data_IF_508364566243
#
_entry.id   IF_508364566243
#
_cell.length_a   1.000
_cell.length_b   1.000
_cell.length_c   1.000
_cell.angle_alpha   90.00
_cell.angle_beta   90.00
_cell.angle_gamma   90.00
#
_symmetry.space_group_name_H-M   'P 1'
#
loop_
_entity.id
_entity.type
_entity.pdbx_description
1 polymer ?
#
# COMPACT_ATOMS: atom_id res chain seq x y z
N UNK A 1 19.32 21.03 -20.21
CA UNK A 1 20.42 20.17 -19.62
C UNK A 1 20.57 19.92 -18.13
N UNK A 2 19.58 19.30 -17.17
CA UNK A 2 19.70 19.64 -15.99
C UNK A 2 20.74 19.70 -14.82
N UNK A 3 21.13 20.58 -14.34
CA UNK A 3 22.48 20.84 -13.44
C UNK A 3 22.51 19.60 -12.47
N UNK A 4 23.93 18.62 -12.28
CA UNK A 4 24.01 17.96 -11.78
C UNK A 4 23.99 18.55 -10.44
N UNK A 5 23.71 17.74 -9.19
CA UNK A 5 23.75 18.37 -7.79
C UNK A 5 25.37 18.32 -7.44
N UNK A 6 25.89 19.42 -6.96
CA UNK A 6 27.42 19.03 -6.14
C UNK A 6 26.96 18.40 -5.06
N UNK A 7 27.75 17.06 -4.73
CA UNK A 7 28.03 16.02 -3.91
C UNK A 7 27.71 16.28 -2.53
N UNK A 8 27.58 17.93 -2.21
CA UNK A 8 27.08 18.60 -0.62
C UNK A 8 25.28 18.46 -1.02
N UNK A 9 24.88 18.98 -1.88
CA UNK A 9 23.16 18.79 -2.04
C UNK A 9 22.86 17.48 -2.15
N UNK A 10 23.13 16.16 -2.58
CA UNK A 10 22.82 15.32 -2.39
C UNK A 10 22.18 14.55 -1.44
N UNK A 11 21.48 14.17 -1.32
CA UNK A 11 20.58 13.10 -0.03
C UNK A 11 21.66 12.38 0.46
N UNK A 12 21.40 12.02 1.58
CA UNK A 12 22.24 10.44 1.94
C UNK A 12 20.96 9.39 2.09
N UNK A 13 21.96 8.34 1.02
CA UNK A 13 20.76 7.16 1.76
C UNK A 13 21.42 5.76 2.28
N UNK A 14 20.70 4.56 2.25
CA UNK A 14 20.73 3.66 3.42
C UNK A 14 20.22 2.61 2.63
N UNK A 15 21.11 1.47 1.85
CA UNK A 15 20.36 0.79 0.93
C UNK A 15 19.78 -0.26 2.35
N UNK A 16 18.58 -0.94 1.83
CA UNK A 16 17.97 -2.37 2.76
C UNK A 16 17.83 -3.38 1.39
N UNK A 17 17.25 -4.73 2.07
CA UNK A 17 16.77 -5.92 1.37
C UNK A 17 15.67 -6.13 1.85
N UNK A 18 14.43 -6.10 1.88
CA UNK A 18 12.86 -7.05 2.46
C UNK A 18 13.15 -8.35 1.58
N UNK A 19 13.02 -9.43 2.63
CA UNK A 19 13.10 -10.75 1.97
C UNK A 19 11.52 -11.40 2.08
N UNK A 20 10.74 -11.65 1.32
CA UNK A 20 9.21 -12.04 1.61
C UNK A 20 9.44 -13.48 1.69
N UNK A 21 8.64 -13.91 2.49
CA UNK A 21 8.45 -15.40 3.40
C UNK A 21 7.79 -16.21 2.02
N UNK A 22 7.19 -15.21 1.20
CA UNK A 22 6.34 -16.33 -0.19
C UNK A 22 6.07 -15.02 -1.47
N UNK A 23 5.62 -15.47 -2.65
CA UNK A 23 5.51 -15.02 -3.59
C UNK A 23 3.99 -14.13 -3.14
N UNK A 24 4.42 -12.60 -3.60
CA UNK A 24 3.10 -11.99 -2.87
C UNK A 24 2.27 -11.66 -3.84
N UNK A 25 2.32 -11.84 -4.85
CA UNK A 25 1.46 -11.73 -6.20
C UNK A 25 1.85 -12.21 -7.44
N UNK A 26 0.85 -11.97 -8.39
CA UNK A 26 0.90 -12.69 -9.82
C UNK A 26 1.72 -12.13 -10.60
N UNK A 27 2.16 -10.83 -10.95
CA UNK A 27 2.86 -10.00 -11.03
C UNK A 27 4.43 -10.23 -10.50
N UNK A 28 4.96 -10.53 -9.99
CA UNK A 28 6.36 -11.10 -9.22
C UNK A 28 6.01 -12.75 -9.03
N UNK A 29 8.09 -13.25 -9.55
CA UNK A 29 8.28 -13.82 -8.57
C UNK A 29 9.08 -13.94 -7.66
N UNK A 30 9.80 -12.58 -7.47
CA UNK A 30 11.36 -12.19 -6.72
C UNK A 30 10.45 -12.37 -5.42
N UNK A 31 11.40 -12.82 -4.46
CA UNK A 31 11.26 -12.63 -3.28
C UNK A 31 12.27 -11.61 -2.03
N UNK A 32 13.05 -10.93 -3.53
CA UNK A 32 13.79 -9.87 -2.50
C UNK A 32 13.46 -8.91 -3.28
N UNK A 33 13.54 -7.75 -2.55
CA UNK A 33 13.30 -6.60 -2.83
C UNK A 33 14.42 -5.51 -2.04
N UNK A 34 14.90 -5.10 -3.00
CA UNK A 34 16.39 -3.77 -2.56
C UNK A 34 15.26 -2.51 -2.88
N UNK A 35 15.59 -1.98 -1.85
CA UNK A 35 15.05 -0.48 -1.93
C UNK A 35 16.12 0.57 -1.06
N UNK A 36 16.13 1.89 -0.92
CA UNK A 36 16.84 2.64 -0.42
C UNK A 36 15.76 3.59 0.75
N UNK A 37 16.58 3.67 1.98
CA UNK A 37 15.93 5.16 2.85
C UNK A 37 16.51 6.18 2.47
N UNK A 38 16.16 7.52 2.11
CA UNK A 38 17.01 8.55 1.96
C UNK A 38 16.72 9.95 3.41
N UNK A 39 17.79 10.17 3.42
CA UNK A 39 17.79 10.88 4.55
C UNK A 39 18.03 12.37 4.00
N UNK A 40 17.42 13.90 4.52
CA UNK A 40 17.42 15.04 3.82
C UNK A 40 16.92 16.07 4.84
N UNK A 41 18.60 16.43 5.18
CA UNK A 41 18.90 16.99 6.69
C UNK A 41 18.37 15.84 7.87
N UNK A 42 17.49 16.30 8.52
CA UNK A 42 17.03 15.25 9.65
C UNK A 42 15.86 14.18 9.45
N UNK A 43 15.18 15.02 8.59
CA UNK A 43 14.23 13.98 8.00
C UNK A 43 14.73 12.62 7.02
N UNK A 44 13.59 11.59 7.30
CA UNK A 44 14.01 10.03 6.47
C UNK A 44 12.64 10.17 5.42
N UNK A 45 12.69 9.52 4.59
CA UNK A 45 12.16 8.94 3.57
C UNK A 45 12.35 7.47 2.88
N UNK A 46 11.50 6.82 2.28
CA UNK A 46 11.74 5.79 1.62
C UNK A 46 11.33 5.27 0.09
N UNK A 47 12.34 4.53 -0.67
CA UNK A 47 12.14 4.91 -2.21
C UNK A 47 11.97 3.20 -2.52
N UNK A 48 10.96 2.46 -2.64
CA UNK A 48 10.75 0.68 -2.52
C UNK A 48 9.99 0.60 -3.91
N UNK A 49 10.85 0.56 -5.02
CA UNK A 49 10.66 0.15 -6.41
C UNK A 49 9.62 -1.06 -6.48
N UNK A 50 8.34 -1.27 -7.21
CA UNK A 50 7.86 -2.61 -7.75
C UNK A 50 7.97 -2.71 -9.48
N UNK A 51 9.02 -2.43 -10.25
CA UNK A 51 9.15 -2.77 -11.88
C UNK A 51 8.53 -3.45 -12.16
N UNK A 52 7.51 -4.84 -11.32
CA UNK A 52 6.68 -5.53 -11.72
C UNK A 52 5.01 -5.21 -11.81
N UNK A 53 5.02 -3.68 -11.38
CA UNK A 53 4.09 -3.26 -10.94
C UNK A 53 3.99 -1.82 -11.86
N UNK A 54 5.05 -1.47 -12.67
CA UNK A 54 5.35 -0.48 -13.24
C UNK A 54 6.07 0.55 -12.86
N UNK A 55 6.21 0.49 -11.70
CA UNK A 55 7.55 1.47 -11.16
C UNK A 55 8.50 1.43 -12.03
N UNK A 56 10.11 2.47 -11.81
CA UNK A 56 11.07 2.40 -12.37
C UNK A 56 11.88 1.36 -11.43
N UNK A 57 12.81 0.52 -11.88
CA UNK A 57 14.08 0.17 -11.22
C UNK A 57 14.63 0.95 -10.65
N UNK A 58 15.78 0.54 -9.54
CA UNK A 58 16.02 1.22 -8.45
C UNK A 58 17.14 1.78 -8.86
N UNK A 59 17.58 1.66 -9.86
CA UNK A 59 19.33 2.24 -9.86
C UNK A 59 18.37 3.62 -10.74
N UNK A 60 17.40 3.66 -11.19
CA UNK A 60 16.96 4.70 -12.04
C UNK A 60 16.05 5.80 -11.21
N UNK A 61 15.28 5.02 -10.26
CA UNK A 61 15.31 5.98 -9.22
C UNK A 61 16.57 6.80 -8.07
N UNK A 62 17.02 5.53 -8.62
CA UNK A 62 18.78 6.68 -7.96
C UNK A 62 19.16 8.00 -8.52
N UNK A 63 19.31 7.39 -9.84
CA UNK A 63 19.52 8.32 -10.51
C UNK A 63 18.51 9.55 -11.16
N UNK A 64 17.38 9.48 -10.68
CA UNK A 64 16.42 10.61 -10.41
C UNK A 64 16.35 11.68 -9.32
N UNK A 65 16.78 10.62 -8.23
CA UNK A 65 16.75 11.47 -6.67
C UNK A 65 18.15 12.01 -6.92
N UNK A 66 19.21 12.05 -7.58
CA UNK A 66 20.38 12.36 -7.89
C UNK A 66 20.44 13.72 -8.88
N UNK A 67 19.00 13.99 -9.57
CA UNK A 67 18.71 14.60 -10.93
C UNK A 67 18.12 15.42 -10.60
N UNK A 68 16.52 15.40 -11.64
CA UNK A 68 15.61 16.14 -11.87
C UNK A 68 14.47 15.91 -10.73
N UNK A 69 14.61 14.79 -10.11
CA UNK A 69 13.40 14.08 -8.75
C UNK A 69 12.22 14.02 -9.64
N UNK A 70 11.63 13.85 -10.59
CA UNK A 70 10.93 13.87 -11.83
C UNK A 70 9.66 12.83 -11.59
N UNK A 71 10.45 11.63 -11.10
CA UNK A 71 9.46 10.28 -10.40
C UNK A 71 8.86 10.52 -9.56
N UNK A 72 7.28 10.40 -9.87
CA UNK A 72 6.20 10.05 -8.26
C UNK A 72 6.74 9.35 -6.55
N UNK A 73 7.69 8.27 -7.24
CA UNK A 73 8.24 7.86 -6.20
C UNK A 73 9.62 8.58 -5.36
N UNK A 74 9.86 9.30 -6.09
CA UNK A 74 11.51 9.73 -5.90
C UNK A 74 10.47 11.08 -4.63
N UNK A 75 9.74 11.75 -5.61
CA UNK A 75 9.43 13.30 -5.28
C UNK A 75 8.21 13.12 -3.55
N UNK A 76 7.63 11.74 -3.43
CA UNK A 76 6.85 11.30 -2.55
C UNK A 76 8.00 10.71 -1.30
N UNK A 77 8.91 10.11 -1.65
CA UNK A 77 10.24 9.51 -0.31
C UNK A 77 10.71 10.85 0.04
N UNK A 78 10.99 12.53 -1.07
CA UNK A 78 11.26 13.42 -0.74
C UNK A 78 10.46 14.41 0.24
N UNK A 79 9.11 14.45 -0.10
CA UNK A 79 8.21 14.66 0.88
C UNK A 79 8.03 14.30 1.97
N UNK A 80 8.34 12.93 2.29
CA UNK A 80 8.03 12.10 3.43
C UNK A 80 9.03 12.39 4.56
N UNK A 81 9.97 13.12 3.90
CA UNK A 81 11.22 13.03 4.24
C UNK A 81 11.71 14.37 4.81
N UNK A 82 11.11 15.52 3.99
CA UNK A 82 10.79 16.68 4.04
C UNK A 82 9.63 16.92 5.67
N UNK A 83 8.65 15.82 5.62
CA UNK A 83 7.46 16.16 6.77
C UNK A 83 7.88 15.72 8.08
N UNK A 84 9.03 14.27 7.91
CA UNK A 84 9.53 13.49 8.86
C UNK A 84 10.42 14.96 9.56
N UNK A 85 10.90 15.39 8.68
CA UNK A 85 12.01 16.49 9.58
C UNK A 85 11.67 17.50 10.60
N UNK A 86 10.19 17.77 9.89
CA UNK A 86 9.40 18.63 10.47
C UNK A 86 9.21 18.09 11.85
N UNK A 87 8.53 17.27 11.98
CA UNK A 87 8.37 16.73 13.13
C UNK A 87 9.69 16.46 14.22
N UNK A 88 10.65 16.00 13.53
CA UNK A 88 12.18 15.56 14.67
C UNK A 88 12.63 17.03 15.09
N UNK A 89 12.44 17.85 13.89
CA UNK A 89 13.07 19.52 14.56
C UNK A 89 12.24 19.87 15.78
N UNK A 90 10.74 19.87 15.81
CA UNK A 90 9.76 19.94 16.54
C UNK A 90 10.25 19.22 17.90
N UNK A 91 11.18 18.08 18.19
CA UNK A 91 10.88 17.02 18.97
C UNK A 91 9.72 16.37 19.55
N UNK A 92 9.05 15.60 18.45
CA UNK A 92 7.60 15.10 18.50
C UNK A 92 7.84 14.18 17.79
N UNK A 93 6.53 12.92 18.41
CA UNK A 93 6.08 12.05 16.82
C UNK A 93 4.83 12.86 16.48
N UNK A 94 5.08 12.43 14.80
CA UNK A 94 3.58 12.73 13.73
C UNK A 94 2.59 12.24 13.98
N UNK A 95 2.73 10.94 15.30
CA UNK A 95 1.54 10.45 15.60
C UNK A 95 0.73 11.09 16.99
N UNK A 96 1.24 11.96 17.38
CA UNK A 96 0.72 12.24 18.46
C UNK A 96 -0.39 13.12 18.04
N UNK A 97 -1.59 12.92 19.20
CA UNK A 97 -2.84 13.41 19.06
C UNK A 97 -3.99 13.00 17.36
N UNK A 98 -3.16 12.03 16.80
CA UNK A 98 -3.48 11.31 15.62
C UNK A 98 -4.29 9.88 16.21
N UNK A 99 -5.49 9.67 15.55
CA UNK A 99 -5.86 8.29 15.92
C UNK A 99 -6.01 8.10 13.77
N UNK A 100 -5.01 6.77 13.86
CA UNK A 100 -4.71 5.72 13.12
C UNK A 100 -5.42 4.76 12.40
N UNK A 101 -6.41 5.31 11.00
CA UNK A 101 -7.14 4.35 11.00
C UNK A 101 -7.21 2.70 11.04
N UNK A 102 -7.47 1.72 11.43
CA UNK A 102 -7.37 0.31 11.48
C UNK A 102 -7.16 -0.15 9.62
N UNK A 103 -6.67 -1.57 9.70
CA UNK A 103 -5.61 -1.88 8.81
C UNK A 103 -6.84 -3.43 8.33
N UNK A 104 -7.14 -3.44 6.95
CA UNK A 104 -7.42 -5.16 6.42
C UNK A 104 -6.16 -5.93 6.63
N UNK A 105 -6.54 -7.24 6.95
CA UNK A 105 -5.11 -8.11 6.35
C UNK A 105 -5.08 -8.69 4.90
N UNK A 106 -3.93 -8.45 4.73
CA UNK A 106 -3.09 -8.69 3.64
C UNK A 106 -2.61 -10.13 3.82
N UNK A 107 -3.45 -10.75 2.78
CA UNK A 107 -3.36 -12.80 3.20
C UNK A 107 -1.88 -12.94 2.61
N UNK A 108 -0.80 -13.43 3.09
CA UNK A 108 0.66 -13.86 2.62
C UNK A 108 0.40 -14.66 1.34
N UNK A 109 -0.47 -15.93 2.04
CA UNK A 109 -1.07 -17.22 1.54
C UNK A 109 -2.10 -17.65 1.23
N UNK A 110 -2.75 -18.56 0.16
CA UNK A 110 -4.43 -19.00 0.03
C UNK A 110 -4.28 -20.07 0.82
N UNK A 111 -4.64 -20.06 2.27
CA UNK A 111 -4.08 -21.09 2.99
C UNK A 111 -5.31 -20.70 4.08
N UNK A 112 -5.45 -21.96 4.32
CA UNK A 112 -7.00 -21.93 5.55
C UNK A 112 -6.46 -21.27 7.07
N UNK A 113 -4.96 -21.69 7.22
CA UNK A 113 -4.07 -21.38 8.39
C UNK A 113 -4.12 -19.62 8.77
N UNK A 114 -3.61 -19.04 7.39
CA UNK A 114 -3.27 -17.29 6.76
C UNK A 114 -5.16 -16.97 7.48
N UNK A 115 -5.74 -17.52 7.03
CA UNK A 115 -7.38 -16.55 6.96
C UNK A 115 -7.79 -16.85 8.75
N UNK A 116 -7.46 -18.19 9.62
CA UNK A 116 -7.39 -18.28 10.69
C UNK A 116 -6.35 -17.17 11.94
N UNK A 117 -5.08 -17.23 10.98
CA UNK A 117 -4.53 -16.31 12.00
C UNK A 117 -5.15 -14.95 11.25
N UNK A 118 -5.81 -14.17 10.28
CA UNK A 118 -6.22 -12.89 10.34
C UNK A 118 -7.06 -12.89 11.34
N UNK A 119 -7.76 -14.27 11.44
CA UNK A 119 -9.18 -13.80 12.11
C UNK A 119 -8.91 -13.70 13.34
N UNK A 120 -7.96 -14.27 14.15
CA UNK A 120 -7.54 -14.60 15.45
C UNK A 120 -6.48 -13.53 16.12
N UNK A 121 -5.87 -12.78 15.30
CA UNK A 121 -5.46 -11.64 15.34
C UNK A 121 -6.72 -10.18 15.29
N UNK A 122 -7.81 -10.62 15.12
CA UNK A 122 -9.09 -9.69 15.47
C UNK A 122 -9.31 -8.99 13.91
N UNK A 123 -8.63 -9.12 12.87
CA UNK A 123 -8.81 -8.35 11.26
C UNK A 123 -10.69 -9.06 11.12
N UNK A 124 -10.96 -7.65 11.06
CA UNK A 124 -12.90 -8.23 10.01
C UNK A 124 -12.68 -8.11 8.59
N UNK A 125 -11.64 -7.81 7.72
CA UNK A 125 -11.05 -8.01 6.59
C UNK A 125 -10.32 -8.17 5.63
N UNK A 126 -10.03 -9.34 4.79
CA UNK A 126 -8.49 -9.61 4.18
C UNK A 126 -8.67 -9.21 2.88
N UNK A 127 -7.18 -9.04 2.61
CA UNK A 127 -6.99 -8.52 1.20
C UNK A 127 -6.63 -9.87 0.37
N UNK A 128 -7.30 -10.52 -0.65
CA UNK A 128 -6.45 -11.81 -1.57
C UNK A 128 -6.25 -11.31 -2.61
N UNK A 129 -5.23 -11.50 -3.05
CA UNK A 129 -4.34 -10.80 -4.58
C UNK A 129 -4.87 -12.38 -5.11
N UNK A 130 -5.51 -12.14 -6.03
CA UNK A 130 -5.99 -13.21 -7.35
C UNK A 130 -5.43 -13.31 -8.83
N UNK A 131 -5.61 -13.46 -9.78
CA UNK A 131 -5.76 -13.63 -10.96
C UNK A 131 -4.29 -14.93 -11.22
N UNK A 132 -3.90 -15.56 -10.59
CA UNK A 132 -3.02 -16.81 -11.00
C UNK A 132 -3.79 -17.99 -11.55
N UNK A 133 -4.35 -18.22 -10.52
CA UNK A 133 -5.67 -19.54 -10.82
C UNK A 133 -6.95 -19.50 -10.55
N UNK A 134 -7.98 -18.84 -11.17
CA UNK A 134 -9.23 -18.63 -11.14
C UNK A 134 -10.06 -20.09 -10.29
N UNK A 135 -9.78 -21.30 -11.10
CA UNK A 135 -10.46 -21.95 -10.52
C UNK A 135 -10.00 -22.43 -8.99
N UNK A 136 -8.85 -22.59 -8.41
CA UNK A 136 -8.59 -22.71 -7.34
C UNK A 136 -8.61 -21.51 -6.46
N UNK A 137 -8.84 -20.21 -6.91
CA UNK A 137 -9.17 -19.03 -6.06
C UNK A 137 -10.55 -19.18 -6.02
N UNK A 138 -11.02 -19.19 -6.59
CA UNK A 138 -12.69 -19.26 -6.40
C UNK A 138 -13.00 -20.45 -5.07
N UNK A 139 -12.28 -21.63 -5.43
CA UNK A 139 -12.56 -22.88 -4.54
C UNK A 139 -12.30 -22.52 -3.12
N UNK A 140 -10.98 -21.50 -3.38
CA UNK A 140 -11.11 -21.74 -2.08
C UNK A 140 -11.39 -20.37 -1.26
N UNK A 141 -11.94 -18.98 -1.96
CA UNK A 141 -12.94 -18.06 -1.30
C UNK A 141 -13.94 -18.59 -1.07
N UNK A 142 -14.95 -19.56 -1.85
CA UNK A 142 -16.28 -20.12 -1.48
C UNK A 142 -16.05 -20.88 0.11
N UNK A 143 -14.80 -21.83 0.16
CA UNK A 143 -15.05 -22.54 1.32
C UNK A 143 -14.35 -21.39 2.48
N UNK A 144 -13.70 -20.60 2.32
CA UNK A 144 -13.40 -19.70 3.36
C UNK A 144 -14.73 -18.72 3.77
N UNK A 145 -15.00 -18.43 2.38
CA UNK A 145 -17.13 -17.27 2.75
C UNK A 145 -17.45 -17.94 3.61
N UNK A 146 -17.66 -19.34 3.86
CA UNK A 146 -18.31 -20.41 4.21
C UNK A 146 -18.26 -20.81 5.55
N UNK A 147 -16.81 -20.69 6.02
CA UNK A 147 -16.39 -21.03 7.21
C UNK A 147 -16.27 -19.89 7.73
N UNK A 148 -15.42 -18.48 7.32
CA UNK A 148 -15.61 -17.08 8.14
C UNK A 148 -16.86 -16.19 7.47
N UNK A 149 -18.07 -16.63 7.55
CA UNK A 149 -18.84 -15.53 6.80
C UNK A 149 -19.27 -14.28 7.61
N UNK A 150 -18.68 -13.93 8.42
CA UNK A 150 -18.75 -12.36 9.24
C UNK A 150 -17.28 -11.71 8.41
N UNK A 151 -16.75 -12.50 8.07
CA UNK A 151 -15.19 -11.68 7.29
C UNK A 151 -15.58 -11.30 5.95
N UNK A 152 -15.29 -10.01 5.45
CA UNK A 152 -15.24 -9.27 4.74
C UNK A 152 -13.79 -10.14 3.80
N UNK A 153 -14.33 -9.68 1.92
CA UNK A 153 -13.09 -9.94 1.62
C UNK A 153 -12.96 -8.46 0.02
N UNK A 154 -11.40 -8.28 -0.13
CA UNK A 154 -10.65 -7.29 -0.48
C UNK A 154 -9.86 -8.27 -1.98
N UNK A 155 -10.44 -8.72 -2.99
CA UNK A 155 -9.62 -9.37 -4.09
C UNK A 155 -8.67 -7.72 -5.22
N UNK A 156 -7.47 -8.18 -5.32
CA UNK A 156 -7.13 -7.52 -6.51
C UNK A 156 -6.33 -8.39 -6.86
N UNK A 157 -6.41 -7.83 -8.50
CA UNK A 157 -6.30 -8.54 -10.04
C UNK A 157 -5.00 -7.62 -10.36
N UNK A 158 -4.59 -7.21 -9.97
CA UNK A 158 -3.33 -5.75 -10.53
C UNK A 158 -3.79 -6.06 -12.10
N UNK A 159 -5.06 -5.84 -12.35
CA UNK A 159 -4.73 -5.46 -14.32
C UNK A 159 -4.60 -6.89 -14.90
N UNK A 160 -4.10 -8.35 -14.09
CA UNK A 160 -3.95 -9.07 -15.01
C UNK A 160 -4.82 -10.01 -16.01
N UNK A 161 -6.39 -10.35 -15.53
CA UNK A 161 -7.38 -10.85 -17.02
C UNK A 161 -7.67 -9.99 -17.44
N UNK A 162 -8.57 -10.61 -18.41
CA UNK A 162 -9.24 -9.51 -19.88
C UNK A 162 -10.81 -9.40 -18.73
N UNK A 163 -11.23 -7.97 -19.34
CA UNK A 163 -12.77 -7.84 -18.72
C UNK A 163 -13.36 -9.12 -18.94
N UNK A 164 -13.84 -9.43 -19.70
CA UNK A 164 -14.36 -11.02 -19.54
C UNK A 164 -14.17 -12.20 -18.41
N UNK A 165 -12.60 -12.19 -18.30
CA UNK A 165 -12.51 -13.59 -17.32
C UNK A 165 -12.47 -12.96 -16.18
N UNK A 166 -12.12 -11.67 -15.96
CA UNK A 166 -12.68 -10.82 -14.74
C UNK A 166 -14.26 -11.16 -14.31
N UNK A 167 -15.17 -10.75 -15.11
CA UNK A 167 -16.69 -11.15 -15.18
C UNK A 167 -16.92 -12.59 -15.11
N UNK A 168 -16.66 -13.50 -15.99
CA UNK A 168 -16.98 -14.70 -15.73
C UNK A 168 -15.99 -15.17 -14.08
N UNK A 169 -14.92 -15.16 -13.80
CA UNK A 169 -14.86 -15.53 -12.27
C UNK A 169 -15.41 -14.70 -11.62
N UNK A 170 -15.98 -13.40 -11.32
CA UNK A 170 -16.91 -12.70 -10.46
C UNK A 170 -17.88 -13.59 -10.57
N UNK A 171 -18.94 -13.84 -11.27
CA UNK A 171 -20.24 -14.70 -11.97
C UNK A 171 -20.36 -15.82 -11.44
N UNK A 172 -18.96 -16.64 -10.98
CA UNK A 172 -18.79 -17.73 -10.94
C UNK A 172 -18.75 -17.90 -9.73
N UNK A 173 -18.63 -16.91 -8.94
CA UNK A 173 -18.45 -17.23 -7.37
C UNK A 173 -19.83 -17.62 -6.95
N UNK A 174 -19.79 -18.22 -5.41
CA UNK A 174 -21.14 -18.37 -4.67
C UNK A 174 -22.12 -17.31 -4.97
N UNK A 175 -23.30 -16.86 -4.92
CA UNK A 175 -23.79 -15.98 -4.22
C UNK A 175 -23.92 -14.87 -2.56
N UNK A 176 -23.26 -16.00 -1.53
CA UNK A 176 -23.22 -15.72 -0.68
C UNK A 176 -21.09 -15.07 -0.33
N UNK A 177 -20.55 -16.31 -0.84
CA UNK A 177 -19.49 -15.49 -1.27
C UNK A 177 -19.00 -13.85 -2.19
N UNK A 178 -19.98 -13.74 -2.97
CA UNK A 178 -19.51 -13.01 -3.87
C UNK A 178 -20.95 -11.32 -2.55
N UNK A 179 -21.89 -11.92 -1.93
CA UNK A 179 -22.11 -10.71 -0.90
C UNK A 179 -21.45 -10.52 -0.35
N UNK A 180 -20.19 -10.92 0.39
CA UNK A 180 -19.42 -10.80 1.03
C UNK A 180 -18.05 -10.01 0.88
N UNK A 181 -18.13 -9.75 -0.38
CA UNK A 181 -16.87 -8.65 -0.98
C UNK A 181 -16.82 -7.53 -1.07
N UNK A 182 -15.83 -6.62 -0.05
CA UNK A 182 -15.95 -5.34 0.17
C UNK A 182 -15.91 -4.37 -1.63
N UNK A 183 -14.82 -5.02 -1.85
CA UNK A 183 -14.66 -4.43 -3.21
C UNK A 183 -13.85 -5.56 -4.11
N UNK A 184 -13.27 -5.08 -5.31
CA UNK A 184 -12.67 -5.69 -6.50
C UNK A 184 -11.53 -4.79 -7.11
N UNK A 185 -9.89 -4.58 -6.92
CA UNK A 185 -8.86 -3.67 -6.37
C UNK A 185 -8.62 -4.34 -8.28
N UNK A 186 -8.33 -3.24 -9.31
CA UNK A 186 -8.12 -3.50 -10.68
C UNK A 186 -8.69 -4.71 -11.39
N UNK A 187 -9.32 -4.92 -11.52
CA UNK A 187 -10.18 -6.16 -11.97
C UNK A 187 -9.63 -6.49 -13.30
N UNK A 188 -9.27 -5.53 -13.96
CA UNK A 188 -8.73 -5.54 -15.72
C UNK A 188 -8.40 -4.04 -16.12
N UNK A 189 -7.60 -3.82 -16.81
CA UNK A 189 -7.07 -2.62 -17.23
C UNK A 189 -8.43 -1.42 -17.34
N UNK A 190 -7.72 -0.70 -16.89
CA UNK A 190 -8.70 0.57 -16.42
C UNK A 190 -9.46 0.98 -17.65
N UNK A 191 -10.73 1.13 -18.01
CA UNK A 191 -12.17 1.88 -18.85
C UNK A 191 -13.10 2.13 -18.33
N UNK A 192 -13.14 3.80 -18.64
CA UNK A 192 -14.94 3.93 -17.33
C UNK A 192 -15.89 3.13 -18.23
N UNK A 193 -15.94 2.71 -19.64
CA UNK A 193 -17.40 2.30 -19.76
C UNK A 193 -16.89 0.63 -19.81
N UNK A 194 -16.14 -0.13 -19.68
CA UNK A 194 -15.60 -1.49 -19.13
C UNK A 194 -16.33 -1.65 -17.77
N UNK A 195 -15.60 -0.96 -17.07
CA UNK A 195 -15.49 -1.08 -15.78
C UNK A 195 -16.82 -0.70 -14.96
N UNK A 196 -17.64 0.19 -15.92
CA UNK A 196 -19.37 0.35 -15.87
C UNK A 196 -20.00 -0.80 -16.18
N UNK A 197 -19.58 -1.23 -17.21
CA UNK A 197 -20.33 -2.98 -17.77
C UNK A 197 -19.69 -3.57 -16.70
N UNK A 198 -18.65 -4.50 -16.06
CA UNK A 198 -18.45 -4.93 -15.13
C UNK A 198 -18.84 -4.61 -13.49
N UNK A 199 -18.96 -3.80 -13.51
CA UNK A 199 -20.14 -3.57 -12.18
C UNK A 199 -21.22 -3.93 -12.54
N UNK A 200 -22.07 -3.60 -13.74
CA UNK A 200 -23.45 -3.84 -14.04
C UNK A 200 -23.57 -5.58 -13.92
N UNK A 201 -22.83 -6.10 -14.50
CA UNK A 201 -23.01 -7.60 -14.52
C UNK A 201 -22.52 -8.03 -13.81
N UNK A 202 -21.64 -8.10 -12.49
CA UNK A 202 -21.35 -8.65 -11.17
C UNK A 202 -22.09 -8.30 -10.36
N UNK A 203 -22.77 -7.03 -10.06
CA UNK A 203 -22.99 -6.39 -8.82
C UNK A 203 -21.94 -6.21 -7.94
N UNK A 204 -21.06 -6.41 -7.66
CA UNK A 204 -19.39 -6.30 -7.03
C UNK A 204 -18.98 -4.79 -7.32
N UNK A 205 -18.10 -3.86 -6.18
CA UNK A 205 -18.07 -2.80 -5.91
C UNK A 205 -16.43 -2.73 -6.58
N UNK A 206 -16.05 -1.91 -7.26
CA UNK A 206 -14.46 -1.77 -8.20
C UNK A 206 -13.93 -0.86 -7.48
N UNK A 207 -12.57 -0.89 -7.21
CA UNK A 207 -11.72 0.03 -6.76
C UNK A 207 -10.62 0.01 -7.37
N UNK A 208 -10.29 1.54 -7.84
CA UNK A 208 -9.35 1.65 -8.46
C UNK A 208 -7.98 1.78 -8.02
N UNK A 209 -6.65 1.23 -7.91
CA UNK A 209 -5.48 1.48 -7.66
C UNK A 209 -4.31 1.94 -8.43
N UNK A 210 -3.85 1.62 -9.45
CA UNK A 210 -2.59 1.41 -10.76
C UNK A 210 -3.03 3.04 -10.96
N UNK A 211 -4.49 2.96 -11.74
CA UNK A 211 -4.83 4.08 -12.51
C UNK A 211 -5.30 5.40 -12.08
N UNK A 212 -5.19 5.34 -10.78
CA UNK A 212 -6.00 6.02 -9.49
C UNK A 212 -5.45 7.62 -9.90
N UNK A 213 -6.68 8.50 -10.06
CA UNK A 213 -6.56 9.59 -10.51
C UNK A 213 -7.78 10.83 -10.46
N UNK A 214 -7.65 12.09 -10.37
CA UNK A 214 -8.98 12.77 -9.94
C UNK A 214 -10.36 12.64 -10.62
N UNK A 215 -9.88 12.15 -12.04
CA UNK A 215 -10.86 11.85 -13.04
C UNK A 215 -11.46 10.83 -13.05
N UNK A 216 -11.00 9.56 -12.50
CA UNK A 216 -11.50 8.20 -12.23
C UNK A 216 -12.74 7.71 -11.71
N UNK A 217 -13.80 8.11 -12.63
CA UNK A 217 -15.33 8.47 -11.69
C UNK A 217 -15.79 6.73 -11.97
N UNK A 218 -15.08 5.60 -12.90
CA UNK A 218 -16.44 4.81 -12.85
C UNK A 218 -15.49 3.33 -11.66
N UNK A 219 -14.98 3.49 -10.68
CA UNK A 219 -14.63 2.87 -9.22
C UNK A 219 -15.46 3.39 -8.49
N UNK A 220 -15.87 2.90 -7.42
CA UNK A 220 -16.49 2.79 -5.92
C UNK A 220 -15.72 3.34 -5.17
N UNK A 221 -14.10 2.56 -5.09
CA UNK A 221 -13.33 3.08 -4.56
C UNK A 221 -12.16 3.61 -5.16
N UNK A 222 -11.53 4.47 -4.05
CA UNK A 222 -10.06 5.33 -4.88
C UNK A 222 -9.22 4.50 -3.80
N UNK A 223 -8.47 4.19 -3.61
CA UNK A 223 -7.05 3.53 -3.53
C UNK A 223 -6.15 4.29 -3.19
N UNK A 224 -4.97 4.88 -2.54
CA UNK A 224 -4.59 6.05 -2.41
C UNK A 224 -3.05 5.22 -1.54
N UNK A 225 -1.67 5.28 -2.53
CA UNK A 225 -0.68 4.74 -2.03
C UNK A 225 0.41 6.34 -1.73
N UNK A 226 0.31 6.78 -0.53
CA UNK A 226 1.24 7.65 -0.43
C UNK A 226 2.84 7.70 -1.04
N UNK A 227 3.38 6.56 -1.39
CA UNK A 227 4.44 6.48 -1.69
C UNK A 227 4.44 6.87 -3.17
N UNK A 228 3.47 7.20 -4.06
CA UNK A 228 3.40 6.86 -4.96
C UNK A 228 2.27 8.00 -5.50
N UNK A 229 1.43 8.24 -5.07
CA UNK A 229 0.04 9.27 -5.06
C UNK A 229 0.11 10.58 -4.15
N UNK A 230 -0.43 11.65 -4.92
CA UNK A 230 -0.72 12.55 -3.93
C UNK A 230 -1.94 12.45 -3.35
N UNK A 231 -1.63 12.23 -1.61
CA UNK A 231 -3.03 11.81 -1.15
C UNK A 231 -4.30 12.97 -0.94
N UNK A 232 -4.18 14.09 -0.64
CA UNK A 232 -5.11 14.78 -0.36
C UNK A 232 -5.84 15.30 -1.26
N UNK A 233 -4.77 15.35 -2.88
CA UNK A 233 -5.48 15.56 -4.09
C UNK A 233 -6.75 14.48 -4.64
N UNK A 234 -6.31 13.25 -4.39
CA UNK A 234 -6.92 12.16 -4.82
C UNK A 234 -8.50 12.01 -3.59
N UNK A 235 -8.25 12.14 -2.14
CA UNK A 235 -9.06 12.39 -1.30
C UNK A 235 -9.87 13.54 -1.64
N UNK A 236 -9.80 14.73 -1.98
CA UNK A 236 -10.81 15.32 -2.84
C UNK A 236 -11.61 15.05 -3.35
N UNK A 237 -10.76 14.66 -4.72
CA UNK A 237 -11.39 14.50 -6.03
C UNK A 237 -12.40 12.85 -6.00
N UNK A 238 -12.20 12.04 -5.36
CA UNK A 238 -12.88 11.03 -4.47
C UNK A 238 -14.32 11.32 -3.82
N UNK A 239 -13.60 12.10 -2.73
CA UNK A 239 -15.17 12.37 -1.90
C UNK A 239 -16.14 13.37 -2.60
N UNK A 240 -15.44 13.89 -3.80
CA UNK A 240 -16.36 15.38 -4.35
C UNK A 240 -17.22 14.06 -5.25
N UNK A 241 -16.68 12.99 -5.51
CA UNK A 241 -17.35 11.75 -6.46
C UNK A 241 -18.32 10.90 -5.89
N UNK A 242 -18.18 10.66 -4.44
CA UNK A 242 -19.01 10.03 -3.65
C UNK A 242 -18.12 8.14 -3.62
N UNK A 243 -16.69 8.67 -3.73
CA UNK A 243 -16.22 7.38 -4.17
C UNK A 243 -15.84 7.15 -2.07
N UNK A 244 -16.00 6.00 -2.05
CA UNK A 244 -15.32 5.43 -0.68
C UNK A 244 -13.19 5.62 -0.74
N UNK A 245 -12.72 6.17 0.42
CA UNK A 245 -10.95 6.54 0.29
C UNK A 245 -10.49 5.35 1.06
N UNK A 246 -9.67 4.41 0.49
CA UNK A 246 -8.65 3.71 1.14
C UNK A 246 -7.11 3.83 0.69
N UNK A 247 -6.32 4.05 1.82
CA UNK A 247 -4.99 4.19 1.67
C UNK A 247 -4.69 2.99 1.89
N UNK A 248 -3.86 2.87 1.04
CA UNK A 248 -2.03 1.55 1.62
C UNK A 248 -0.80 1.81 1.83
N UNK A 249 -0.51 0.96 2.67
CA UNK A 249 1.20 0.75 2.07
C UNK A 249 0.97 0.19 0.90
N UNK A 250 2.56 0.40 0.24
CA UNK A 250 3.10 -0.56 -1.18
C UNK A 250 3.83 -1.67 -0.94
N UNK A 251 3.51 -2.31 0.00
CA UNK A 251 4.81 -3.48 0.56
C UNK A 251 5.89 -3.02 0.77
N UNK A 252 6.22 -1.61 0.98
CA UNK A 252 7.97 -1.17 1.31
C UNK A 252 8.26 -1.15 2.59
N UNK A 253 9.24 -0.83 3.01
CA UNK A 253 9.72 -0.35 4.07
C UNK A 253 8.63 -0.29 5.38
N UNK A 254 9.03 -0.38 6.76
CA UNK A 254 8.48 -0.18 7.80
C UNK A 254 8.02 1.44 7.69
N UNK A 255 9.04 2.41 7.50
CA UNK A 255 9.11 3.96 7.04
C UNK A 255 7.96 4.29 6.29
N UNK A 256 8.54 3.64 5.16
CA UNK A 256 7.41 3.73 3.99
C UNK A 256 5.91 3.24 4.74
N UNK A 257 5.64 2.32 5.49
CA UNK A 257 4.01 2.08 6.04
C UNK A 257 4.18 3.39 7.31
N UNK A 258 4.87 3.38 7.92
CA UNK A 258 4.52 4.62 8.80
C UNK A 258 3.89 5.94 8.12
N UNK A 259 4.96 6.09 7.05
CA UNK A 259 4.26 7.66 5.95
C UNK A 259 3.01 7.45 5.62
N UNK A 260 2.66 6.02 5.01
CA UNK A 260 1.54 5.91 4.84
C UNK A 260 0.10 5.75 5.65
N UNK A 261 0.28 5.20 7.07
CA UNK A 261 -0.39 5.61 8.62
C UNK A 261 -0.18 7.26 8.66
N UNK A 262 0.38 7.62 8.49
CA UNK A 262 0.56 9.09 9.00
C UNK A 262 -0.13 9.45 8.11
N UNK A 263 -0.07 9.42 6.90
CA UNK A 263 -1.10 10.27 5.34
C UNK A 263 -2.56 9.81 5.65
N UNK A 264 -2.55 8.44 6.16
CA UNK A 264 -3.91 8.21 6.33
C UNK A 264 -4.65 8.50 7.65
N UNK A 265 -4.18 9.15 9.07
CA UNK A 265 -4.17 9.61 9.65
C UNK A 265 -4.81 10.99 9.37
N UNK A 266 -3.45 12.03 8.98
CA UNK A 266 -4.09 12.90 8.67
C UNK A 266 -5.25 13.55 7.68
N UNK A 267 -6.11 12.73 6.31
CA UNK A 267 -6.66 12.51 5.65
C UNK A 267 -8.08 12.16 6.64
N UNK A 268 -7.99 11.31 7.66
CA UNK A 268 -8.87 11.40 8.84
C UNK A 268 -9.35 12.01 9.52
N UNK A 269 -8.44 12.84 10.12
CA UNK A 269 -8.52 14.39 10.85
C UNK A 269 -9.52 15.45 9.87
N UNK A 270 -8.97 15.24 8.43
CA UNK A 270 -9.47 16.59 7.69
C UNK A 270 -10.59 16.23 6.96
N UNK A 271 -10.82 14.70 6.69
CA UNK A 271 -12.51 14.75 6.65
C UNK A 271 -13.03 13.44 7.58
N UNK A 272 -13.70 13.93 8.38
CA UNK A 272 -13.99 13.21 9.69
C UNK A 272 -15.23 11.86 8.90
N UNK A 273 -15.17 10.65 8.81
CA UNK A 273 -15.40 9.53 8.18
C UNK A 273 -15.48 9.40 6.54
N UNK A 274 -14.71 9.79 5.91
CA UNK A 274 -14.43 9.90 4.75
C UNK A 274 -13.46 9.07 4.11
N UNK A 275 -12.94 8.58 5.06
CA UNK A 275 -11.64 7.12 4.98
C UNK A 275 -12.31 6.33 5.66
N UNK A 276 -12.22 4.98 4.79
CA UNK A 276 -12.66 3.57 4.70
C UNK A 276 -11.75 2.73 5.62
N UNK A 277 -11.98 1.42 6.23
CA UNK A 277 -10.76 0.47 6.51
C UNK A 277 -9.65 0.88 5.44
N UNK A 278 -9.10 0.87 5.69
CA UNK A 278 -7.37 0.90 5.23
C UNK A 278 -6.03 -0.21 4.82
N UNK A 279 -5.06 -0.48 4.24
CA UNK A 279 -4.43 -1.39 4.18
C UNK A 279 -2.90 -1.24 4.46
N UNK A 280 -2.41 -0.30 5.53
CA UNK A 280 -1.58 -0.34 6.24
C UNK A 280 0.02 -0.96 6.89
N UNK A 281 -0.83 -1.99 6.96
CA UNK A 281 0.13 -3.00 7.32
C UNK A 281 0.76 -4.74 6.44
N UNK A 282 1.82 -4.24 6.49
CA UNK A 282 2.35 -5.45 4.71
C UNK A 282 3.54 -5.92 5.51
N UNK A 283 4.59 -5.35 6.90
CA UNK A 283 5.31 -5.53 7.70
C UNK A 283 5.31 -7.50 7.46
N UNK A 284 4.27 -8.06 8.09
CA UNK A 284 4.23 -9.07 8.35
C UNK A 284 4.62 -10.48 7.15
N UNK A 285 4.22 -9.80 5.90
CA UNK A 285 4.71 -10.50 4.55
C UNK A 285 6.34 -10.85 4.46
N UNK A 286 7.20 -9.79 5.56
CA UNK A 286 8.56 -10.21 4.98
C UNK A 286 9.45 -10.94 6.28
N UNK A 287 10.23 -11.56 6.14
CA UNK A 287 11.26 -11.87 7.42
C UNK A 287 11.43 -10.91 8.05
N UNK A 288 12.05 -11.19 9.87
CA UNK A 288 12.02 -10.30 10.31
C UNK A 288 13.09 -9.36 10.41
N UNK A 289 13.25 -8.38 10.51
CA UNK A 289 14.42 -7.03 10.97
C UNK A 289 13.99 -6.33 12.01
N UNK A 290 14.74 -5.65 12.76
CA UNK A 290 14.58 -4.23 13.42
C UNK A 290 13.50 -3.18 13.47
N UNK A 291 13.50 -3.36 11.96
CA UNK A 291 12.64 -2.30 11.64
C UNK A 291 10.85 -2.93 11.85
N UNK A 292 11.42 -4.33 10.80
CA UNK A 292 10.04 -4.92 10.90
C UNK A 292 9.36 -5.30 12.66
N UNK A 293 10.32 -5.82 13.41
CA UNK A 293 9.92 -5.83 15.00
C UNK A 293 9.28 -4.72 15.61
N UNK A 294 9.84 -3.26 14.94
CA UNK A 294 9.30 -1.78 15.54
C UNK A 294 7.87 -1.58 15.13
N UNK A 295 7.72 -2.64 14.39
CA UNK A 295 6.15 -2.10 13.59
C UNK A 295 5.07 -2.98 14.71
N UNK A 296 5.74 -3.66 15.24
CA UNK A 296 4.43 -4.81 16.64
C UNK A 296 4.07 -6.05 16.30
N UNK A 297 3.29 -6.10 16.84
CA UNK A 297 2.14 -7.79 16.47
C UNK A 297 1.23 -7.37 14.90
N UNK A 298 1.25 -8.36 14.09
CA UNK A 298 0.16 -7.73 12.83
C UNK A 298 -1.46 -8.02 13.41
N UNK A 299 -2.06 -7.04 13.57
CA UNK A 299 -3.62 -6.72 14.34
C UNK A 299 -4.03 -5.64 13.40
N UNK A 300 -5.34 -5.06 13.62
CA UNK A 300 -6.13 -4.20 13.12
C UNK A 300 -5.63 -3.03 12.83
N UNK A 301 -4.91 -2.82 14.38
CA UNK A 301 -4.85 -1.95 15.05
C UNK A 301 -3.49 -1.11 14.84
N UNK A 302 -2.72 -0.20 14.12
CA UNK A 302 -1.36 0.67 13.30
C UNK A 302 -0.48 1.04 14.84
N UNK A 303 0.40 0.08 15.07
CA UNK A 303 1.52 0.39 16.56
C UNK A 303 2.31 1.52 15.59
N UNK A 304 2.14 2.33 16.42
CA UNK A 304 3.19 3.66 15.64
C UNK A 304 4.73 3.52 16.40
N UNK A 305 5.50 4.13 15.50
CA UNK A 305 7.29 3.77 15.89
C UNK A 305 7.29 4.83 17.17
N UNK A 306 7.98 4.24 18.09
CA UNK A 306 8.60 5.24 19.07
C UNK A 306 9.68 6.13 18.68
N UNK A 307 9.47 6.93 19.01
CA UNK A 307 10.70 8.09 18.21
C UNK A 307 9.95 9.50 18.00
N UNK A 308 10.77 10.54 17.50
CA UNK A 308 10.57 11.73 16.78
C UNK A 308 10.12 11.35 14.98
N UNK A 309 8.95 12.45 14.81
CA UNK A 309 9.00 12.38 13.29
C UNK A 309 7.82 10.97 12.88
N UNK A 310 8.32 10.30 12.55
CA UNK A 310 7.81 8.92 12.09
C UNK A 310 8.37 8.00 12.84
N UNK A 311 9.08 7.92 14.04
CA UNK A 311 9.48 7.53 15.09
C UNK A 311 11.04 6.77 14.51
N UNK A 312 10.89 5.18 14.85
CA UNK A 312 12.51 4.13 14.55
C UNK A 312 14.27 5.20 15.05
N UNK A 313 14.25 6.02 15.22
CA UNK A 313 15.46 6.94 15.90
C UNK A 313 16.64 6.46 15.95
N UNK A 314 16.77 5.19 16.67
CA UNK A 314 17.41 4.71 17.33
C UNK A 314 18.02 3.76 16.06
N UNK A 315 17.38 3.29 15.61
CA UNK A 315 17.62 2.17 14.21
C UNK A 315 17.96 3.29 13.44
N UNK A 316 17.33 4.07 12.77
CA UNK A 316 17.64 5.42 11.98
C UNK A 316 19.46 6.00 11.72
N UNK A 317 19.32 6.38 13.44
CA UNK A 317 20.89 6.85 13.73
C UNK A 317 22.09 5.58 13.19
N UNK A 318 21.80 4.11 13.96
CA UNK A 318 22.39 3.14 13.63
C UNK A 318 22.56 3.07 11.93
N UNK A 319 22.16 3.45 10.67
CA UNK A 319 22.49 2.89 9.63
C UNK A 319 23.80 3.67 9.09
N UNK A 320 24.11 2.77 8.01
CA UNK A 320 25.86 3.14 7.35
C UNK A 320 24.70 4.29 6.27
N UNK A 321 24.75 5.83 6.51
CA UNK A 321 24.25 6.60 5.90
C UNK A 321 25.56 6.94 4.44
N UNK A 322 25.17 6.94 3.39
CA UNK A 322 26.38 7.70 2.27
C UNK A 322 25.46 8.34 1.33
N UNK A 323 26.62 9.40 0.99
CA UNK A 323 26.21 9.97 -0.63
C UNK A 323 26.74 8.97 -1.39
N UNK A 324 27.22 8.36 -1.58
CA UNK A 324 28.15 7.72 -2.74
C UNK A 324 26.72 6.66 -3.83
N UNK A 325 25.84 7.17 -4.27
CA UNK A 325 25.04 6.25 -5.79
C UNK A 325 24.77 7.64 -6.48
#
# INVERSE_FOLDING_TARGET
MGRMLSMADKPWISRYRLRARQVLNAATRRRDFEGVLVRVGEGYGCIHPWPELGDPPLDRCLADLAGPRSWPIVRRALRCAEIDAAGRAADVSLFDDLEVPESHATLASRSREAVEAAVAAGFATVKLKAGINPEHERAFLDAMALEFPSLMWRLDFNEVPAPDEAAAFLCALDPRTRSVIDFVEDPCPYSESVWRDLRKRTGVRLAVDREAAPLTAAADVMVVKPALDEPLLLAEAALARSQRLVVTSSMDHPLGQAFAALEAACLAARFPGGIGLCGLQTHHLFEPDPFIEAMGPWVPGFQCPVGTGLGFDDLLDALPWTRHF
#
